data_IF_261597974161
#
_entry.id   IF_261597974161
#
_cell.length_a   1.000
_cell.length_b   1.000
_cell.length_c   1.000
_cell.angle_alpha   90.00
_cell.angle_beta   90.00
_cell.angle_gamma   90.00
#
_symmetry.space_group_name_H-M   'P 1'
#
loop_
_entity.id
_entity.type
_entity.pdbx_description
1 polymer ?
#
# COMPACT_ATOMS: atom_id res chain seq x y z
N UNK A 1 -14.04 -3.26 4.11
CA UNK A 1 -13.22 -2.65 4.53
C UNK A 1 -12.01 -3.73 4.74
N UNK A 2 -11.25 -3.88 3.43
CA UNK A 2 -10.15 -4.74 3.31
C UNK A 2 -8.51 -4.57 3.98
N UNK A 3 -8.09 -5.00 5.23
CA UNK A 3 -7.39 -4.24 6.36
C UNK A 3 -5.72 -5.05 5.50
N UNK A 4 -5.03 -5.41 4.42
CA UNK A 4 -3.81 -5.72 4.54
C UNK A 4 -2.88 -5.11 5.57
N UNK A 5 -1.97 -5.92 6.75
CA UNK A 5 -0.95 -5.57 6.85
C UNK A 5 0.37 -4.95 5.90
N UNK A 6 0.82 -3.90 6.25
CA UNK A 6 1.93 -3.74 5.82
C UNK A 6 3.08 -4.80 6.11
N UNK A 7 3.73 -5.20 4.39
CA UNK A 7 4.40 -6.11 4.39
C UNK A 7 6.04 -5.68 5.02
N UNK A 8 6.58 -6.27 6.03
CA UNK A 8 8.13 -6.31 6.24
C UNK A 8 8.82 -7.81 5.93
N UNK A 9 10.30 -7.18 5.05
CA UNK A 9 11.14 -7.63 4.36
C UNK A 9 12.08 -8.51 5.83
N UNK A 10 12.04 -7.83 6.79
CA UNK A 10 12.40 -8.45 8.35
C UNK A 10 11.87 -9.54 8.72
N UNK A 11 13.02 -10.56 9.10
CA UNK A 11 12.17 -11.77 9.09
C UNK A 11 11.98 -12.04 10.81
N UNK A 12 12.64 -10.82 11.70
CA UNK A 12 12.07 -11.33 12.88
C UNK A 12 10.74 -10.57 13.44
N UNK A 13 9.95 -9.92 12.56
CA UNK A 13 8.67 -9.54 12.43
C UNK A 13 7.50 -10.81 11.61
N UNK A 14 6.91 -10.82 12.58
CA UNK A 14 5.35 -11.95 12.17
C UNK A 14 4.72 -11.29 11.37
N UNK A 15 4.69 -12.46 10.03
CA UNK A 15 3.97 -11.71 9.15
C UNK A 15 2.16 -11.66 9.39
N UNK A 16 2.11 -10.63 8.90
CA UNK A 16 0.64 -9.83 9.00
C UNK A 16 0.10 -10.78 8.48
N UNK A 17 -1.69 -10.96 8.80
CA UNK A 17 -2.14 -11.53 8.03
C UNK A 17 -3.70 -11.00 7.65
N UNK A 18 -3.74 -11.00 6.37
CA UNK A 18 -5.00 -10.17 5.51
C UNK A 18 -6.16 -10.52 6.13
N UNK A 19 -7.00 -9.31 6.71
CA UNK A 19 -8.45 -9.50 6.89
C UNK A 19 -9.28 -8.79 6.28
N UNK A 20 -10.96 -8.95 6.36
CA UNK A 20 -11.41 -7.96 5.63
C UNK A 20 -12.75 -8.03 6.71
N UNK A 21 -12.96 -6.72 6.79
CA UNK A 21 -14.36 -7.15 7.34
C UNK A 21 -15.41 -5.96 6.07
N UNK A 22 -16.70 -6.70 6.03
CA UNK A 22 -17.75 -6.35 5.59
C UNK A 22 -18.96 -5.53 6.64
N UNK A 23 -19.35 -4.60 6.20
CA UNK A 23 -20.22 -3.59 6.61
C UNK A 23 -21.83 -3.68 5.71
N UNK A 24 -22.82 -4.54 6.02
CA UNK A 24 -24.05 -4.85 4.99
C UNK A 24 -24.89 -3.64 5.66
N UNK A 25 -25.99 -3.05 4.45
CA UNK A 25 -26.59 -1.52 4.36
C UNK A 25 -27.32 -1.86 5.85
N UNK A 26 -27.75 -3.18 6.22
CA UNK A 26 -28.59 -3.03 7.59
C UNK A 26 -27.48 -2.95 9.23
N UNK A 27 -26.21 -2.50 8.52
CA UNK A 27 -25.23 -2.91 9.80
C UNK A 27 -24.81 -3.87 10.69
N UNK A 28 -25.13 -4.97 9.50
CA UNK A 28 -24.23 -6.02 9.95
C UNK A 28 -22.93 -6.61 9.42
N UNK A 29 -22.02 -6.88 10.58
CA UNK A 29 -20.30 -6.98 10.31
C UNK A 29 -20.21 -8.52 10.35
N UNK A 30 -19.59 -8.81 9.06
CA UNK A 30 -19.09 -9.92 8.60
C UNK A 30 -17.50 -9.69 8.91
N UNK A 31 -16.68 -10.68 9.28
CA UNK A 31 -15.08 -10.82 9.38
C UNK A 31 -15.03 -11.68 8.57
N UNK A 32 -13.88 -11.59 7.78
CA UNK A 32 -13.25 -12.64 7.38
C UNK A 32 -11.39 -12.68 7.79
N UNK A 33 -11.49 -13.56 8.44
CA UNK A 33 -9.57 -13.89 8.68
C UNK A 33 -9.20 -14.74 7.71
N UNK A 34 -7.51 -14.48 7.60
CA UNK A 34 -7.04 -15.55 6.93
C UNK A 34 -7.14 -15.18 5.26
N UNK A 35 -7.41 -13.72 4.76
CA UNK A 35 -8.04 -13.67 3.46
C UNK A 35 -6.62 -14.41 2.33
N UNK A 36 -6.74 -15.21 1.57
CA UNK A 36 -5.53 -15.63 1.09
C UNK A 36 -5.28 -14.52 0.02
N UNK A 37 -6.71 -14.02 -0.74
CA UNK A 37 -5.75 -12.94 -2.01
C UNK A 37 -5.11 -11.44 -1.20
N UNK A 38 -3.83 -11.51 -1.94
CA UNK A 38 -3.06 -10.33 -1.64
C UNK A 38 -3.74 -9.16 -2.29
N UNK A 39 -4.57 -8.71 -2.98
CA UNK A 39 -4.78 -7.61 -3.58
C UNK A 39 -6.36 -7.10 -3.42
N UNK A 40 -6.94 -6.37 -2.84
CA UNK A 40 -8.64 -6.06 -3.03
C UNK A 40 -8.73 -5.68 -4.93
N UNK A 41 -10.16 -6.55 -5.30
CA UNK A 41 -10.11 -5.72 -6.71
C UNK A 41 -11.32 -4.98 -6.53
N UNK A 42 -12.49 -4.82 -5.50
CA UNK A 42 -13.05 -4.09 -5.39
C UNK A 42 -14.37 -4.69 -4.52
N UNK A 43 -15.43 -3.90 -4.51
CA UNK A 43 -16.71 -4.69 -4.10
C UNK A 43 -17.70 -4.71 -4.56
N UNK A 44 -18.86 -5.13 -4.50
CA UNK A 44 -20.04 -5.75 -4.88
C UNK A 44 -20.96 -5.60 -4.38
N UNK A 45 -22.33 -5.72 -4.95
CA UNK A 45 -23.44 -6.44 -3.89
C UNK A 45 -23.69 -8.08 -3.50
N UNK A 46 -22.62 -8.61 -3.73
CA UNK A 46 -21.82 -10.27 -4.46
C UNK A 46 -20.90 -10.22 -3.08
N UNK A 47 -20.30 -8.81 -2.53
CA UNK A 47 -19.39 -9.21 -1.93
C UNK A 47 -18.03 -8.74 -2.12
N UNK A 48 -16.72 -8.58 -1.18
CA UNK A 48 -15.47 -8.17 -1.47
C UNK A 48 -15.10 -8.93 -2.34
N UNK A 49 -14.44 -8.78 -3.69
CA UNK A 49 -13.50 -9.35 -4.83
C UNK A 49 -11.98 -9.11 -4.39
N UNK A 50 -11.04 -10.23 -4.13
CA UNK A 50 -9.60 -10.36 -4.06
C UNK A 50 -9.35 -11.33 -4.76
N UNK A 51 -8.15 -11.17 -4.91
CA UNK A 51 -7.05 -11.89 -5.96
C UNK A 51 -5.59 -12.13 -5.46
N UNK A 52 -5.00 -13.75 -5.51
CA UNK A 52 -3.81 -14.36 -5.31
C UNK A 52 -2.82 -14.25 -6.23
N UNK A 53 -3.20 -13.76 -7.81
CA UNK A 53 -2.78 -13.90 -8.72
C UNK A 53 -1.56 -12.32 -8.83
N UNK A 54 -0.33 -12.95 -9.02
CA UNK A 54 0.51 -12.15 -9.38
C UNK A 54 0.11 -11.45 -10.84
N UNK A 55 0.50 -10.02 -10.94
CA UNK A 55 0.11 -8.90 -11.96
C UNK A 55 1.09 -9.94 -13.40
N UNK A 56 0.75 -10.15 -14.81
CA UNK A 56 1.35 -10.83 -15.78
C UNK A 56 2.79 -9.82 -15.94
N UNK A 57 3.47 -10.40 -16.89
CA UNK A 57 4.70 -9.94 -17.38
C UNK A 57 4.37 -9.13 -18.50
N UNK A 58 4.68 -8.02 -18.91
CA UNK A 58 4.37 -6.82 -19.88
C UNK A 58 4.50 -7.61 -21.35
N UNK A 59 5.70 -8.27 -21.00
CA UNK A 59 6.65 -8.56 -22.54
C UNK A 59 6.21 -10.24 -22.81
N UNK A 60 5.13 -10.93 -21.89
CA UNK A 60 4.59 -11.79 -22.40
C UNK A 60 2.98 -12.03 -22.71
N UNK A 61 2.42 -12.03 -24.05
CA UNK A 61 1.15 -11.68 -24.43
C UNK A 61 0.65 -13.08 -23.98
N UNK A 62 1.36 -14.08 -23.73
CA UNK A 62 0.46 -15.03 -23.64
C UNK A 62 -0.07 -15.42 -22.19
N UNK A 63 0.82 -14.81 -20.80
CA UNK A 63 0.73 -14.35 -20.07
C UNK A 63 -0.73 -13.86 -19.24
N UNK A 64 -1.32 -12.43 -20.32
CA UNK A 64 -2.43 -11.94 -20.65
C UNK A 64 -3.55 -12.70 -20.69
N UNK A 65 -3.79 -14.06 -21.10
CA UNK A 65 -4.71 -14.51 -21.79
C UNK A 65 -4.79 -16.08 -21.11
N UNK A 66 -4.05 -15.70 -20.02
CA UNK A 66 -4.23 -17.15 -19.18
C UNK A 66 -5.46 -16.82 -18.21
N UNK A 67 -5.73 -18.31 -17.44
CA UNK A 67 -6.97 -18.21 -16.46
C UNK A 67 -6.47 -17.85 -15.54
N UNK A 68 -7.34 -16.87 -14.78
CA UNK A 68 -7.38 -16.14 -13.75
C UNK A 68 -8.29 -16.24 -12.83
N UNK A 69 -7.94 -16.21 -11.03
CA UNK A 69 -8.91 -16.37 -10.42
C UNK A 69 -9.32 -15.35 -9.17
N UNK A 70 -10.25 -15.13 -8.89
CA UNK A 70 -11.17 -13.96 -7.62
C UNK A 70 -11.52 -14.74 -6.95
N UNK A 71 -11.40 -14.65 -5.31
CA UNK A 71 -12.81 -14.79 -4.46
C UNK A 71 -13.41 -13.66 -4.19
N UNK A 72 -14.63 -14.08 -4.05
CA UNK A 72 -15.56 -13.35 -3.69
C UNK A 72 -16.07 -13.52 -2.20
N UNK A 73 -15.55 -12.78 -0.77
CA UNK A 73 -15.67 -13.20 0.27
C UNK A 73 -17.12 -12.67 0.09
N UNK A 74 -18.09 -13.41 0.48
CA UNK A 74 -19.61 -13.07 0.35
C UNK A 74 -20.20 -13.17 1.90
N UNK A 75 -21.28 -11.87 2.23
CA UNK A 75 -21.68 -11.38 3.49
C UNK A 75 -22.51 -12.38 3.97
N UNK A 76 -22.21 -12.60 4.83
CA UNK A 76 -22.38 -13.77 6.34
C UNK A 76 -21.47 -15.00 6.15
N UNK A 77 -20.60 -15.01 5.20
CA UNK A 77 -19.01 -15.44 6.48
C UNK A 77 -18.65 -17.15 5.03
N UNK A 78 -19.07 -16.96 3.94
CA UNK A 78 -19.43 -17.61 2.63
C UNK A 78 -17.92 -16.95 1.95
N UNK A 79 -17.19 -17.93 1.47
CA UNK A 79 -16.90 -17.86 -0.09
C UNK A 79 -16.54 -18.43 -1.33
N UNK A 80 -16.33 -17.97 -2.12
CA UNK A 80 -16.52 -18.25 -3.81
C UNK A 80 -15.54 -17.83 -4.48
N UNK A 81 -14.83 -19.06 -5.54
CA UNK A 81 -14.08 -18.79 -6.56
C UNK A 81 -14.49 -18.65 -7.65
N UNK A 82 -14.20 -17.32 -8.71
CA UNK A 82 -14.48 -17.00 -10.12
C UNK A 82 -13.13 -17.18 -10.73
N UNK A 83 -13.59 -18.14 -11.99
CA UNK A 83 -12.10 -17.92 -12.98
C UNK A 83 -12.63 -17.01 -13.90
N UNK A 84 -11.58 -16.15 -14.43
CA UNK A 84 -11.90 -15.62 -15.78
C UNK A 84 -10.77 -15.86 -16.92
N UNK A 85 -11.13 -15.39 -18.06
CA UNK A 85 -10.01 -16.01 -18.81
C UNK A 85 -8.94 -14.69 -19.30
N UNK A 86 -9.00 -13.49 -18.38
CA UNK A 86 -8.28 -12.16 -18.26
C UNK A 86 -7.70 -11.97 -17.08
N UNK A 87 -7.01 -10.85 -17.02
CA UNK A 87 -6.59 -10.54 -15.65
C UNK A 87 -7.54 -9.08 -15.11
N UNK A 88 -8.18 -9.45 -14.26
CA UNK A 88 -9.10 -8.52 -13.05
C UNK A 88 -8.40 -7.13 -12.84
N UNK A 89 -8.70 -6.04 -13.29
CA UNK A 89 -7.92 -5.05 -13.31
C UNK A 89 -9.32 -4.55 -12.16
N UNK A 90 -10.06 -4.41 -11.81
CA UNK A 90 -10.95 -4.25 -10.56
C UNK A 90 -12.56 -4.35 -10.74
N UNK A 91 -13.32 -4.45 -9.79
CA UNK A 91 -14.72 -4.97 -9.51
C UNK A 91 -15.20 -3.49 -9.36
N UNK A 92 -16.95 -3.14 -9.66
CA UNK A 92 -17.24 -2.16 -8.96
C UNK A 92 -18.61 -2.37 -9.34
N UNK A 93 -19.69 -2.05 -8.21
CA UNK A 93 -20.89 -1.73 -8.41
C UNK A 93 -20.85 -0.31 -9.19
N UNK A 94 -21.95 -0.22 -9.53
CA UNK A 94 -23.03 0.44 -10.21
C UNK A 94 -24.51 0.69 -10.18
N UNK A 95 -25.23 2.07 -10.68
CA UNK A 95 -26.52 2.26 -10.63
C UNK A 95 -27.53 1.09 -11.40
N UNK A 96 -26.79 0.28 -12.10
CA UNK A 96 -27.66 0.01 -12.89
C UNK A 96 -27.46 -1.79 -12.69
N UNK A 97 -25.78 -2.29 -12.67
CA UNK A 97 -25.23 -3.57 -12.21
C UNK A 97 -23.91 -3.86 -11.85
N UNK A 98 -23.52 -4.24 -11.08
CA UNK A 98 -21.87 -4.87 -10.96
C UNK A 98 -21.03 -4.75 -12.27
N UNK A 99 -19.98 -4.30 -12.35
CA UNK A 99 -19.07 -4.62 -13.72
C UNK A 99 -17.79 -5.03 -12.83
N UNK A 100 -17.48 -6.14 -14.08
CA UNK A 100 -16.34 -6.57 -14.01
C UNK A 100 -15.01 -5.82 -15.23
N UNK A 101 -14.20 -5.09 -14.73
CA UNK A 101 -13.21 -4.47 -15.70
C UNK A 101 -11.83 -5.54 -15.98
N UNK A 102 -11.90 -6.04 -17.04
CA UNK A 102 -10.83 -6.86 -17.43
C UNK A 102 -9.67 -6.09 -17.95
N UNK A 103 -8.44 -6.79 -18.19
CA UNK A 103 -7.65 -6.25 -19.37
C UNK A 103 -8.04 -7.27 -20.61
N UNK A 104 -8.19 -6.48 -21.63
CA UNK A 104 -8.60 -6.95 -22.86
C UNK A 104 -7.21 -8.12 -23.42
N UNK A 105 -5.48 -7.71 -22.89
CA UNK A 105 -4.71 -8.37 -23.02
C UNK A 105 -3.48 -7.09 -23.06
N UNK A 106 -2.46 -8.12 -23.27
CA UNK A 106 -0.91 -7.10 -23.19
C UNK A 106 -1.13 -6.11 -23.23
N UNK A 107 -0.30 -4.85 -22.53
CA UNK A 107 -0.44 -3.16 -23.25
C UNK A 107 0.70 -3.22 -24.33
N UNK A 108 0.06 -2.58 -25.05
CA UNK A 108 0.78 -1.66 -26.22
C UNK A 108 2.19 -0.67 -25.60
N UNK A 109 3.24 -1.26 -26.14
CA UNK A 109 4.79 -0.35 -25.76
C UNK A 109 4.84 0.64 -26.34
N UNK A 110 5.30 1.88 -25.84
CA UNK A 110 5.82 2.53 -26.60
C UNK A 110 7.56 3.16 -25.75
N UNK A 111 8.08 3.05 -26.79
CA UNK A 111 9.43 3.73 -26.28
C UNK A 111 10.27 5.23 -27.07
N UNK A 112 10.24 5.85 -25.96
CA UNK A 112 10.33 7.38 -26.38
C UNK A 112 12.02 7.55 -26.79
N UNK A 113 12.21 8.24 -27.88
CA UNK A 113 13.41 8.76 -28.00
C UNK A 113 14.97 8.65 -27.44
N UNK A 114 14.34 9.17 -26.20
CA UNK A 114 15.76 9.03 -24.98
C UNK A 114 15.52 7.75 -23.87
N UNK A 115 15.01 6.77 -24.63
CA UNK A 115 15.12 5.46 -24.28
C UNK A 115 13.83 4.87 -22.83
N UNK A 116 13.14 6.11 -22.73
CA UNK A 116 11.76 5.33 -21.41
C UNK A 116 10.54 4.26 -22.05
N UNK A 117 10.01 3.76 -22.19
CA UNK A 117 8.83 2.97 -22.32
C UNK A 117 7.60 3.63 -21.87
N UNK A 118 6.42 3.26 -22.42
CA UNK A 118 5.77 3.82 -21.48
C UNK A 118 4.53 2.46 -21.72
N UNK A 119 3.72 2.30 -21.46
CA UNK A 119 2.34 1.04 -21.81
C UNK A 119 1.30 1.66 -21.89
N UNK A 120 0.39 0.89 -22.70
CA UNK A 120 -1.02 1.43 -22.94
C UNK A 120 -1.95 0.16 -22.97
N UNK A 121 -3.14 0.05 -22.09
CA UNK A 121 -3.74 -0.71 -21.14
C UNK A 121 -4.79 -0.50 -22.37
N UNK A 122 -5.48 -1.57 -22.62
CA UNK A 122 -7.24 -1.54 -23.38
C UNK A 122 -7.81 -2.51 -22.18
N UNK A 123 -9.29 -1.98 -22.43
CA UNK A 123 -10.11 -3.06 -20.84
C UNK A 123 -11.29 -3.44 -21.63
N UNK A 124 -11.60 -4.55 -20.49
CA UNK A 124 -13.45 -5.06 -21.42
C UNK A 124 -13.86 -4.58 -20.09
N UNK A 125 -15.15 -4.48 -20.07
CA UNK A 125 -16.46 -4.52 -19.43
C UNK A 125 -17.16 -5.42 -19.29
N UNK A 126 -17.62 -6.12 -18.65
CA UNK A 126 -18.37 -7.46 -18.27
C UNK A 126 -19.80 -7.01 -17.25
N UNK A 127 -20.75 -7.00 -17.56
CA UNK A 127 -22.42 -6.57 -16.39
C UNK A 127 -22.33 -8.07 -15.78
N UNK A 128 -22.17 -7.85 -14.95
CA UNK A 128 -22.26 -9.08 -13.65
C UNK A 128 -24.11 -9.00 -13.52
N UNK A 129 -24.67 -10.08 -13.37
CA UNK A 129 -25.93 -10.39 -13.42
C UNK A 129 -26.23 -10.47 -11.27
N UNK A 130 -27.00 -11.07 -11.05
CA UNK A 130 -27.72 -10.95 -9.68
C UNK A 130 -26.95 -12.66 -8.83
N UNK A 131 -26.77 -13.18 -10.42
CA UNK A 131 -26.24 -14.65 -9.76
C UNK A 131 -23.94 -14.95 -10.34
N UNK A 132 -23.95 -15.11 -9.60
CA UNK A 132 -22.17 -15.02 -10.04
C UNK A 132 -22.02 -16.34 -11.26
N UNK A 133 -21.63 -16.45 -12.33
CA UNK A 133 -21.64 -17.89 -12.99
C UNK A 133 -20.07 -18.47 -12.30
N UNK A 134 -19.51 -19.30 -12.28
CA UNK A 134 -18.15 -19.64 -11.61
C UNK A 134 -17.52 -19.59 -12.79
N UNK A 135 -17.62 -19.13 -13.77
CA UNK A 135 -16.32 -18.31 -15.26
C UNK A 135 -16.80 -17.25 -15.74
N UNK A 136 -16.61 -16.83 -16.03
CA UNK A 136 -16.44 -15.11 -16.90
C UNK A 136 -15.61 -15.54 -18.17
N UNK A 137 -15.88 -15.40 -19.35
CA UNK A 137 -14.96 -15.46 -20.47
C UNK A 137 -15.09 -14.28 -21.38
N UNK A 138 -14.39 -13.64 -21.62
CA UNK A 138 -14.56 -11.90 -22.22
C UNK A 138 -14.83 -12.68 -24.00
N UNK A 139 -14.26 -13.82 -24.33
CA UNK A 139 -14.98 -14.39 -25.69
C UNK A 139 -16.55 -14.61 -25.49
N UNK A 140 -16.92 -15.18 -24.56
CA UNK A 140 -18.66 -15.26 -24.73
C UNK A 140 -19.47 -14.44 -24.21
N UNK A 141 -18.93 -13.74 -23.29
CA UNK A 141 -20.04 -12.30 -22.68
C UNK A 141 -19.75 -11.30 -23.46
N UNK A 142 -20.94 -10.36 -23.37
CA UNK A 142 -21.26 -9.20 -24.47
C UNK A 142 -20.31 -7.95 -23.25
N UNK A 143 -19.36 -8.09 -24.38
CA UNK A 143 -18.00 -6.73 -23.21
C UNK A 143 -18.40 -5.81 -24.63
N UNK A 144 -18.04 -4.53 -23.67
CA UNK A 144 -17.31 -3.46 -24.01
C UNK A 144 -16.16 -2.78 -23.56
N UNK A 145 -15.31 -2.30 -24.78
CA UNK A 145 -13.86 -1.88 -24.79
C UNK A 145 -13.93 -0.88 -24.85
N UNK A 146 -12.69 -0.58 -23.75
CA UNK A 146 -12.82 1.08 -23.96
C UNK A 146 -11.12 1.28 -23.67
N UNK A 147 -10.51 2.48 -23.80
CA UNK A 147 -9.47 2.68 -23.39
C UNK A 147 -9.25 3.77 -21.80
N UNK A 148 -8.07 3.29 -21.45
CA UNK A 148 -7.59 4.15 -19.90
C UNK A 148 -7.80 5.47 -20.08
N UNK A 149 -8.17 6.26 -20.77
CA UNK A 149 -8.85 7.70 -20.77
C UNK A 149 -10.09 7.35 -20.35
N UNK A 150 -10.80 6.94 -21.12
CA UNK A 150 -12.10 6.51 -21.03
C UNK A 150 -12.54 5.89 -19.43
N UNK A 151 -11.50 4.87 -19.23
CA UNK A 151 -11.86 4.19 -17.89
C UNK A 151 -11.24 5.76 -16.66
N UNK A 152 -10.28 6.31 -17.21
CA UNK A 152 -9.92 7.47 -15.92
C UNK A 152 -11.14 8.00 -15.73
N UNK A 153 -11.66 8.50 -16.58
CA UNK A 153 -13.13 9.50 -16.73
C UNK A 153 -14.25 8.58 -15.85
N UNK A 154 -14.37 7.25 -16.26
CA UNK A 154 -15.23 6.54 -15.92
C UNK A 154 -15.34 6.46 -13.84
N UNK A 155 -14.07 6.00 -13.90
CA UNK A 155 -13.41 5.84 -12.34
C UNK A 155 -13.93 7.28 -11.38
N UNK A 156 -13.54 8.66 -12.15
CA UNK A 156 -13.91 10.01 -11.73
C UNK A 156 -15.31 9.85 -11.52
N UNK A 157 -15.92 9.61 -11.77
CA UNK A 157 -17.83 9.17 -11.23
C UNK A 157 -18.45 8.47 -10.28
N UNK A 158 -17.50 7.64 -10.24
CA UNK A 158 -17.43 6.70 -8.87
C UNK A 158 -16.93 6.64 -7.76
N UNK A 159 -15.78 7.84 -7.87
CA UNK A 159 -15.06 7.94 -6.76
C UNK A 159 -15.48 8.27 -5.39
N UNK A 160 -15.78 7.81 -4.39
CA UNK A 160 -16.49 8.53 -3.06
C UNK A 160 -16.24 9.70 -3.09
N UNK A 161 -17.73 10.46 -2.74
CA UNK A 161 -17.18 11.99 -2.14
C UNK A 161 -16.83 11.65 -1.02
N UNK A 162 -16.04 12.84 -0.47
CA UNK A 162 -16.20 13.09 0.71
C UNK A 162 -16.92 13.49 1.36
N UNK A 163 -17.49 12.48 2.39
CA UNK A 163 -18.59 13.04 3.54
C UNK A 163 -18.55 14.40 3.80
N UNK A 164 -18.99 15.43 3.69
CA UNK A 164 -18.97 16.38 4.13
C UNK A 164 -20.09 16.32 5.60
N UNK A 165 -19.30 15.41 6.39
CA UNK A 165 -19.39 15.51 7.76
C UNK A 165 -18.31 15.79 9.02
N UNK A 166 -18.63 16.85 9.71
CA UNK A 166 -17.52 17.09 10.40
C UNK A 166 -17.03 16.38 11.65
N UNK A 167 -15.37 16.28 11.32
CA UNK A 167 -15.09 14.80 12.15
C UNK A 167 -15.62 14.72 13.64
N UNK A 168 -15.79 13.39 13.54
CA UNK A 168 -16.11 12.92 14.46
C UNK A 168 -15.01 13.38 15.78
N UNK A 169 -15.67 14.29 16.66
CA UNK A 169 -15.20 14.93 17.59
C UNK A 169 -14.07 14.21 18.55
N UNK A 170 -14.85 12.73 18.80
CA UNK A 170 -14.59 12.18 19.79
C UNK A 170 -13.99 10.68 19.04
N UNK A 171 -12.34 10.33 18.58
CA UNK A 171 -11.87 8.70 18.20
C UNK A 171 -12.58 8.04 18.84
N UNK A 172 -13.02 7.36 17.91
CA UNK A 172 -13.21 5.72 18.20
C UNK A 172 -11.99 4.91 18.93
N UNK A 173 -12.52 4.56 20.55
CA UNK A 173 -10.97 3.85 21.31
C UNK A 173 -10.66 2.70 20.50
N UNK A 174 -9.29 2.69 19.98
CA UNK A 174 -9.06 0.89 19.58
C UNK A 174 -9.15 0.50 20.72
N UNK A 175 -9.39 -1.17 21.28
CA UNK A 175 -8.84 -1.91 22.00
C UNK A 175 -7.51 -2.37 21.50
N UNK A 176 -6.48 -2.83 22.39
CA UNK A 176 -5.04 -2.69 21.97
C UNK A 176 -4.67 -4.29 21.16
N UNK A 177 -3.89 -4.41 20.70
CA UNK A 177 -3.44 -5.70 20.46
C UNK A 177 -2.84 -6.76 21.37
N UNK A 178 -2.22 -6.98 21.50
CA UNK A 178 -1.73 -8.01 22.40
C UNK A 178 -0.08 -8.49 21.69
N UNK A 179 0.66 -7.58 21.92
CA UNK A 179 2.52 -8.17 21.61
C UNK A 179 3.10 -8.20 22.74
N UNK A 180 3.92 -9.25 22.76
CA UNK A 180 4.73 -9.91 23.52
C UNK A 180 5.73 -8.84 23.42
N UNK A 181 6.40 -8.41 24.84
CA UNK A 181 7.35 -7.37 25.00
C UNK A 181 8.57 -8.53 23.66
N UNK A 182 8.86 -9.20 23.51
CA UNK A 182 9.83 -9.85 22.52
C UNK A 182 9.16 -9.40 21.44
N UNK A 183 7.92 -9.35 21.07
CA UNK A 183 7.94 -8.85 19.64
C UNK A 183 7.98 -7.43 19.68
N UNK A 184 7.58 -6.30 20.29
CA UNK A 184 7.64 -5.01 20.93
C UNK A 184 9.18 -4.54 20.48
N UNK A 185 10.05 -5.21 21.33
CA UNK A 185 11.45 -4.95 21.12
C UNK A 185 11.84 -5.26 19.80
N UNK A 186 11.36 -6.45 19.27
CA UNK A 186 11.38 -6.96 17.95
C UNK A 186 11.35 -5.73 16.51
N UNK A 187 9.99 -5.09 16.62
CA UNK A 187 9.50 -3.79 16.21
C UNK A 187 10.28 -3.12 15.79
N UNK A 188 10.58 -2.45 17.15
CA UNK A 188 12.01 -1.21 17.55
C UNK A 188 13.08 -1.70 16.87
N UNK A 189 13.70 -2.42 17.03
CA UNK A 189 15.16 -2.87 16.45
C UNK A 189 15.14 -3.28 15.15
N UNK A 190 14.09 -3.90 14.90
CA UNK A 190 13.60 -3.62 13.16
C UNK A 190 14.05 -2.18 12.38
N UNK A 191 13.00 -1.16 13.26
CA UNK A 191 13.35 0.22 12.66
C UNK A 191 14.62 0.96 13.05
N UNK A 192 15.18 0.47 14.06
CA UNK A 192 16.25 0.88 14.00
C UNK A 192 17.47 0.13 13.20
N UNK A 193 17.55 -0.20 12.88
CA UNK A 193 18.16 -1.46 11.80
C UNK A 193 18.49 -0.68 10.16
N UNK A 194 17.27 -0.02 9.94
CA UNK A 194 16.92 0.78 8.65
C UNK A 194 18.18 2.13 9.03
N UNK A 195 18.74 2.60 10.14
CA UNK A 195 19.31 3.38 10.23
C UNK A 195 20.68 3.27 10.70
N UNK A 196 21.27 1.91 10.80
CA UNK A 196 22.58 1.53 11.77
C UNK A 196 23.55 2.17 11.17
N UNK A 197 23.74 2.56 10.05
CA UNK A 197 25.26 2.78 9.20
C UNK A 197 24.47 4.63 8.35
N UNK A 198 24.10 5.44 9.00
CA UNK A 198 23.12 6.54 8.50
C UNK A 198 25.11 7.47 8.04
N UNK A 199 26.07 7.31 9.41
CA UNK A 199 27.38 8.01 8.82
C UNK A 199 28.26 7.13 7.99
N UNK A 200 27.85 6.01 7.82
CA UNK A 200 28.69 5.06 6.90
C UNK A 200 28.12 4.35 5.94
N UNK A 201 26.95 5.03 4.65
CA UNK A 201 25.99 4.24 4.34
C UNK A 201 26.56 3.12 3.11
N UNK A 202 27.16 4.23 2.35
CA UNK A 202 28.23 4.13 1.04
C UNK A 202 29.10 3.36 1.36
N UNK A 203 29.31 2.03 0.50
CA UNK A 203 31.32 1.68 0.47
C UNK A 203 31.56 1.38 -0.51
N UNK A 204 32.84 2.54 -1.02
CA UNK A 204 33.26 2.34 -1.85
C UNK A 204 34.44 1.21 -2.17
N UNK A 205 34.63 0.91 -3.63
CA UNK A 205 35.74 -0.42 -3.43
C UNK A 205 37.08 0.05 -3.49
N UNK A 206 37.10 1.53 -2.70
CA UNK A 206 38.54 1.52 -2.18
C UNK A 206 38.78 1.12 -0.35
N UNK A 207 37.39 0.97 0.16
CA UNK A 207 37.05 1.01 1.38
C UNK A 207 36.65 1.63 1.95
N UNK A 208 36.36 2.92 1.77
CA UNK A 208 36.04 4.65 1.98
C UNK A 208 35.02 4.25 1.87
N UNK A 209 34.06 5.22 3.38
CA UNK A 209 32.87 4.87 3.68
C UNK A 209 31.97 6.25 3.89
N UNK A 210 30.74 6.50 3.11
CA UNK A 210 30.88 7.66 3.36
C UNK A 210 28.94 7.95 3.43
N UNK A 211 28.20 9.05 4.39
CA UNK A 211 27.31 9.17 5.16
C UNK A 211 25.83 8.75 3.77
N UNK A 212 24.97 8.65 4.01
CA UNK A 212 24.27 7.86 3.60
C UNK A 212 23.28 9.05 2.28
N UNK A 213 23.26 10.53 3.13
CA UNK A 213 23.13 11.47 1.95
C UNK A 213 24.21 12.59 2.46
N UNK A 214 24.84 13.32 1.32
CA UNK A 214 25.91 14.88 1.38
C UNK A 214 25.44 15.70 2.74
N UNK A 215 26.62 16.05 3.56
CA UNK A 215 26.03 17.04 4.62
C UNK A 215 25.37 16.48 5.67
N UNK A 216 24.95 15.21 5.86
CA UNK A 216 24.62 14.74 7.28
C UNK A 216 25.52 13.74 8.16
N UNK A 217 25.88 14.50 8.84
CA UNK A 217 26.57 14.30 10.04
C UNK A 217 26.04 13.96 11.35
N UNK A 218 27.02 13.21 12.21
CA UNK A 218 27.00 13.28 14.01
C UNK A 218 25.16 12.25 14.21
N UNK A 219 25.11 11.78 13.52
CA UNK A 219 23.42 10.84 13.40
C UNK A 219 23.24 10.63 14.72
N UNK A 220 21.89 9.84 15.32
CA UNK A 220 21.76 9.42 16.62
C UNK A 220 20.07 9.16 16.87
N UNK A 221 20.22 7.81 16.54
CA UNK A 221 18.63 7.19 16.34
C UNK A 221 18.36 6.49 17.94
N UNK A 222 17.59 6.48 18.65
CA UNK A 222 17.08 6.46 19.57
C UNK A 222 15.59 5.89 19.72
N UNK A 223 15.30 5.18 20.44
CA UNK A 223 13.63 5.11 20.42
C UNK A 223 12.79 5.98 21.79
N UNK A 224 12.11 6.32 21.40
CA UNK A 224 11.14 7.31 22.81
C UNK A 224 9.67 6.79 22.58
N UNK A 225 9.35 7.10 24.21
CA UNK A 225 8.02 6.77 24.72
C UNK A 225 8.14 5.04 25.09
N UNK A 226 6.94 4.87 25.29
CA UNK A 226 6.32 3.15 25.31
C UNK A 226 5.14 2.65 24.58
N UNK A 227 5.18 1.25 24.10
CA UNK A 227 3.91 0.82 23.75
C UNK A 227 2.55 1.38 24.06
N UNK A 228 2.16 1.58 22.93
CA UNK A 228 1.76 1.50 21.75
C UNK A 228 2.53 2.87 20.76
N UNK A 229 3.01 4.11 21.73
CA UNK A 229 3.11 5.36 21.58
C UNK A 229 4.82 5.33 21.08
N UNK A 230 5.60 4.29 21.10
CA UNK A 230 7.07 4.07 20.73
C UNK A 230 7.41 4.72 19.43
N UNK A 231 8.16 5.87 19.18
CA UNK A 231 8.79 6.17 18.02
C UNK A 231 10.24 5.91 17.85
N UNK A 232 10.74 6.11 16.69
CA UNK A 232 12.58 5.94 16.72
C UNK A 232 12.62 7.15 16.63
N UNK A 233 13.43 8.56 16.77
CA UNK A 233 13.95 9.62 16.51
C UNK A 233 15.35 9.37 16.15
N UNK A 234 15.62 9.83 14.75
CA UNK A 234 16.60 9.75 13.76
C UNK A 234 17.39 11.17 13.83
N UNK A 235 18.04 11.56 14.11
CA UNK A 235 18.54 13.35 14.42
C UNK A 235 20.52 13.38 14.24
N UNK A 236 20.28 14.20 13.15
CA UNK A 236 21.56 14.56 12.44
C UNK A 236 21.75 16.06 12.68
N UNK A 237 23.31 16.57 12.01
CA UNK A 237 23.66 17.71 11.67
C UNK A 237 23.22 17.71 10.49
N UNK A 238 23.57 18.95 9.72
CA UNK A 238 23.07 18.93 8.42
C UNK A 238 23.12 20.51 7.83
N UNK A 239 23.86 20.85 6.91
CA UNK A 239 24.05 22.31 6.04
C UNK A 239 22.79 23.25 6.04
N UNK A 240 21.35 22.50 5.61
CA UNK A 240 20.28 23.04 5.53
C UNK A 240 20.51 23.97 7.02
N UNK A 241 20.66 23.37 7.86
CA UNK A 241 20.01 23.58 9.47
C UNK A 241 21.37 23.56 10.44
N UNK A 242 22.64 24.48 10.54
CA UNK A 242 23.75 24.96 11.51
C UNK A 242 23.88 24.79 12.07
N UNK A 243 22.48 25.64 12.93
CA UNK A 243 22.61 26.29 14.28
C UNK A 243 21.99 24.93 14.85
N UNK A 244 21.69 23.35 14.75
CA UNK A 244 20.93 22.97 15.44
C UNK A 244 21.12 21.81 14.88
N UNK A 245 19.75 20.69 14.74
CA UNK A 245 19.68 19.13 13.92
C UNK A 245 18.71 19.13 13.55
N UNK A 246 18.28 18.36 12.49
CA UNK A 246 17.24 18.12 11.68
C UNK A 246 16.82 16.25 12.66
N UNK A 247 15.41 16.28 12.38
CA UNK A 247 14.95 15.00 13.17
C UNK A 247 13.61 14.19 11.88
N UNK A 248 13.90 13.13 11.73
CA UNK A 248 12.76 12.07 11.51
C UNK A 248 12.64 11.65 11.95
N UNK A 249 11.14 11.81 12.89
CA UNK A 249 10.41 10.60 13.69
C UNK A 249 9.88 9.04 12.95
N UNK A 250 9.50 8.76 13.18
CA UNK A 250 9.20 7.25 12.83
C UNK A 250 8.02 6.49 13.87
N UNK A 251 7.10 6.01 13.78
CA UNK A 251 5.94 5.36 14.63
C UNK A 251 6.27 4.03 14.13
N UNK A 252 6.81 3.71 15.42
CA UNK A 252 6.69 1.58 15.81
C UNK A 252 5.51 1.34 15.34
N UNK A 253 4.12 1.67 15.89
CA UNK A 253 3.25 0.93 15.61
C UNK A 253 2.07 1.74 15.59
N UNK A 254 0.74 1.68 15.21
CA UNK A 254 -0.22 2.00 14.59
C UNK A 254 -1.06 2.56 16.18
N UNK A 255 -2.29 3.17 15.96
CA UNK A 255 -2.91 3.25 17.19
C UNK A 255 -3.77 1.95 17.62
N UNK A 256 -3.44 0.79 17.32
CA UNK A 256 -4.04 -0.13 17.66
C UNK A 256 -2.90 -0.90 18.14
N UNK A 257 -1.68 -0.35 17.88
CA UNK A 257 -0.69 -1.40 18.79
C UNK A 257 0.22 -2.16 17.76
N UNK A 258 -0.44 -2.27 16.40
CA UNK A 258 0.08 -3.03 15.46
C UNK A 258 1.47 -2.45 15.07
N UNK A 259 2.42 -3.60 14.90
CA UNK A 259 3.54 -3.22 13.90
C UNK A 259 3.45 -2.27 12.77
N UNK A 260 4.06 -1.31 12.23
CA UNK A 260 4.71 -0.01 11.15
C UNK A 260 6.18 -0.34 11.13
N UNK A 261 6.43 -1.45 9.72
CA UNK A 261 6.66 -1.79 9.32
C UNK A 261 7.81 -0.18 8.82
N UNK A 262 9.35 0.06 8.84
CA UNK A 262 9.90 1.03 8.19
C UNK A 262 10.76 0.73 7.30
N UNK A 263 10.21 -0.34 6.10
CA UNK A 263 10.89 -0.46 5.12
C UNK A 263 11.43 1.02 4.28
N UNK A 264 12.77 0.70 3.46
CA UNK A 264 12.96 2.17 2.91
C UNK A 264 13.29 3.29 3.68
N UNK A 265 12.57 3.35 4.97
CA UNK A 265 12.73 4.66 5.44
C UNK A 265 13.94 5.57 5.41
N UNK A 266 14.98 4.67 5.69
CA UNK A 266 16.62 5.61 5.53
C UNK A 266 16.64 5.78 3.91
N UNK A 267 15.94 4.91 2.98
CA UNK A 267 16.12 5.79 1.35
C UNK A 267 15.01 7.08 0.88
N UNK A 268 14.04 6.90 1.86
CA UNK A 268 13.21 8.39 1.62
C UNK A 268 13.94 9.09 2.46
N UNK A 269 14.27 9.09 3.51
CA UNK A 269 15.00 10.04 4.27
C UNK A 269 16.31 10.80 3.17
N UNK A 270 17.04 9.91 2.29
CA UNK A 270 17.67 10.61 1.54
C UNK A 270 17.32 11.09 0.13
N UNK A 271 16.23 10.79 -0.28
CA UNK A 271 15.07 11.30 -1.06
C UNK A 271 15.17 12.93 -0.51
N UNK A 272 14.57 12.65 0.18
CA UNK A 272 13.97 14.09 0.94
C UNK A 272 15.03 15.03 1.42
N UNK A 273 16.52 14.39 2.02
CA UNK A 273 17.66 15.70 2.11
C UNK A 273 17.94 15.62 0.41
N UNK A 274 18.25 15.17 -0.56
CA UNK A 274 18.24 15.18 -1.56
C UNK A 274 17.72 16.09 -3.07
N UNK A 275 16.51 16.22 -2.60
CA UNK A 275 15.58 17.06 -2.90
C UNK A 275 15.60 18.25 -2.78
N UNK A 276 16.31 18.63 -1.59
CA UNK A 276 15.93 19.91 -0.79
C UNK A 276 14.96 20.79 -0.34
N UNK A 277 13.48 19.84 -0.61
CA UNK A 277 12.12 20.15 -0.06
C UNK A 277 12.29 20.39 1.41
N UNK A 278 13.10 20.73 1.92
CA UNK A 278 13.45 20.44 4.06
C UNK A 278 12.65 21.50 4.31
N UNK A 279 11.99 21.58 5.58
CA UNK A 279 11.01 22.82 5.74
C UNK A 279 12.17 23.96 6.17
N UNK A 280 11.67 25.55 6.40
CA UNK A 280 11.92 26.70 6.69
C UNK A 280 13.04 26.44 8.26
N UNK A 281 14.36 26.45 8.36
CA UNK A 281 14.58 26.58 9.61
C UNK A 281 14.45 27.55 10.79
N UNK A 282 13.68 28.09 10.35
CA UNK A 282 12.88 29.04 11.14
C UNK A 282 11.82 28.75 11.71
N UNK A 283 11.09 27.09 11.30
CA UNK A 283 9.75 26.55 12.12
C UNK A 283 10.79 25.89 12.81
N UNK A 284 12.30 25.77 13.52
CA UNK A 284 12.59 24.76 14.11
C UNK A 284 12.12 25.11 15.61
N UNK A 285 12.08 23.99 16.37
CA UNK A 285 11.45 24.52 17.83
C UNK A 285 13.03 23.80 18.71
N UNK A 286 13.50 24.77 19.65
CA UNK A 286 14.82 24.46 20.57
C UNK A 286 15.42 23.75 20.16
N UNK A 287 15.85 24.08 19.11
CA UNK A 287 17.10 23.68 18.16
C UNK A 287 17.04 22.31 16.84
N UNK A 288 16.00 22.19 17.17
CA UNK A 288 15.45 20.79 16.22
C UNK A 288 14.70 21.66 15.28
N UNK A 289 15.05 21.05 13.74
CA UNK A 289 14.39 21.05 13.09
C UNK A 289 13.12 19.52 12.58
N UNK A 290 12.28 19.79 12.79
CA UNK A 290 11.54 18.02 12.26
C UNK A 290 11.35 17.97 10.99
N UNK A 291 11.41 17.16 10.24
CA UNK A 291 11.31 16.32 8.40
C UNK A 291 10.41 15.38 8.78
#
# INVERSE_FOLDING_TARGET
>A
MFYRPDESEDPALPDGKPAAVHIATDGQITRFTEVRGHQPLGVTRHGLWVTADAFPKLDDPSAWQQPRHAEVLIPGGSSRIITTDRRIAFVMETDTSPRLILYSGAPAATTARLGGTTYSYRYASVALGDELPAEINIADDRFELFDEQELLRAMGNVAPRPLDVAPIESPIPWSLIHLSTAEQNAAVASTLREFDHLASYWHGQDGRTSPLSRGLGDPRVEPVGEWPHTRVEVSFTHPHFPGGRLRRTLRVFDEAGRVRPSMYASIHLMEDLDTSALPDPANAHNGVLDI
#
